data_IF_267430948756
#
_entry.id   IF_267430948756
#
_cell.length_a   1.000
_cell.length_b   1.000
_cell.length_c   1.000
_cell.angle_alpha   90.00
_cell.angle_beta   90.00
_cell.angle_gamma   90.00
#
_symmetry.space_group_name_H-M   'P 1'
#
loop_
_entity.id
_entity.type
_entity.pdbx_description
1 polymer ?
#
# COMPACT_ATOMS: atom_id res chain seq x y z
N UNK A 1 9.56 25.27 -10.00
CA UNK A 1 9.31 23.70 -9.29
C UNK A 1 8.68 22.84 -9.85
N UNK A 2 7.99 23.13 -11.37
CA UNK A 2 7.95 22.04 -12.17
C UNK A 2 8.85 20.70 -12.13
N UNK A 3 10.20 21.10 -12.15
CA UNK A 3 10.83 20.32 -12.49
C UNK A 3 11.39 19.36 -11.37
N UNK A 4 10.72 19.91 -10.47
CA UNK A 4 11.19 18.98 -8.75
C UNK A 4 10.03 18.37 -8.62
N UNK A 5 8.80 18.32 -9.17
CA UNK A 5 7.76 17.71 -8.86
C UNK A 5 8.17 16.67 -9.78
N UNK A 6 8.49 16.50 -10.95
CA UNK A 6 8.62 15.80 -12.30
C UNK A 6 10.01 14.49 -11.60
N UNK A 7 10.96 15.48 -11.26
CA UNK A 7 11.98 14.41 -10.32
C UNK A 7 11.57 13.86 -9.52
N UNK A 8 10.43 14.05 -8.47
CA UNK A 8 9.82 13.18 -7.46
C UNK A 8 9.32 12.32 -7.95
N UNK A 9 7.97 13.00 -8.92
CA UNK A 9 7.88 11.42 -9.35
C UNK A 9 8.07 10.56 -10.20
N UNK A 10 9.59 11.00 -11.20
CA UNK A 10 10.29 9.90 -11.82
C UNK A 10 10.74 8.91 -10.70
N UNK A 11 11.15 9.67 -9.82
CA UNK A 11 12.08 8.99 -8.27
C UNK A 11 11.10 7.79 -7.65
N UNK A 12 9.85 8.38 -7.26
CA UNK A 12 8.55 7.27 -7.33
C UNK A 12 8.34 6.19 -7.75
N UNK A 13 8.43 6.16 -9.09
CA UNK A 13 7.72 5.34 -10.23
C UNK A 13 9.33 4.56 -10.31
N UNK A 14 10.62 4.99 -10.03
CA UNK A 14 11.52 3.82 -10.27
C UNK A 14 11.57 3.39 -8.96
N UNK A 15 11.44 3.76 -8.28
CA UNK A 15 11.77 2.95 -6.81
C UNK A 15 11.04 1.88 -7.05
N UNK A 16 9.34 1.92 -7.19
CA UNK A 16 8.37 1.16 -7.13
C UNK A 16 8.92 -0.06 -8.58
N UNK A 17 8.90 0.23 -9.96
CA UNK A 17 9.78 -1.00 -10.52
C UNK A 17 10.57 -1.27 -10.38
N UNK A 18 11.98 -0.83 -9.29
CA UNK A 18 13.20 -1.72 -8.56
C UNK A 18 12.82 -2.46 -7.69
N UNK A 19 11.52 -2.41 -6.96
CA UNK A 19 10.64 -3.08 -6.23
C UNK A 19 10.72 -5.00 -6.58
N UNK A 20 10.91 -5.18 -8.22
CA UNK A 20 10.13 -6.25 -9.02
C UNK A 20 11.58 -7.11 -8.65
N UNK A 21 12.67 -6.50 -8.24
CA UNK A 21 13.69 -7.83 -8.01
C UNK A 21 13.95 -8.09 -6.42
N UNK A 22 12.75 -8.01 -6.38
CA UNK A 22 12.44 -8.57 -4.17
C UNK A 22 11.77 -9.55 -4.53
N UNK A 23 10.54 -9.57 -5.09
CA UNK A 23 9.22 -10.32 -5.98
C UNK A 23 9.92 -12.22 -5.97
N UNK A 24 9.58 -12.78 -5.23
CA UNK A 24 9.42 -14.15 -5.42
C UNK A 24 8.83 -15.02 -6.74
N UNK A 25 8.09 -13.70 -7.84
CA UNK A 25 7.60 -14.28 -9.40
C UNK A 25 7.37 -12.87 -9.49
N UNK A 26 7.67 -12.74 -11.07
CA UNK A 26 7.06 -11.53 -11.41
C UNK A 26 5.91 -11.60 -11.31
N UNK A 27 5.39 -9.96 -11.14
CA UNK A 27 3.96 -9.80 -11.05
C UNK A 27 3.32 -10.06 -12.43
N UNK A 28 1.94 -9.77 -12.66
CA UNK A 28 1.43 -9.90 -13.71
C UNK A 28 0.37 -9.12 -13.98
N UNK A 29 0.14 -8.07 -12.74
CA UNK A 29 -0.36 -6.75 -12.89
C UNK A 29 0.32 -6.06 -11.75
N UNK A 30 -0.16 -4.41 -12.02
CA UNK A 30 0.12 -3.71 -10.43
C UNK A 30 -1.37 -3.16 -10.56
N UNK A 31 -1.68 -2.82 -9.17
CA UNK A 31 -2.47 -1.96 -8.90
C UNK A 31 -2.65 -1.21 -7.85
N UNK A 32 -3.19 -0.48 -8.37
CA UNK A 32 -2.65 1.51 -7.68
C UNK A 32 -3.64 1.72 -6.81
N UNK A 33 -3.68 2.02 -5.62
CA UNK A 33 -4.93 2.45 -4.83
C UNK A 33 -4.52 4.04 -3.77
N UNK A 34 -5.43 4.52 -3.30
CA UNK A 34 -5.26 5.83 -3.06
C UNK A 34 -4.89 6.91 -3.93
N UNK A 35 -4.32 7.90 -2.99
CA UNK A 35 -4.16 9.38 -3.88
C UNK A 35 -3.22 9.23 -5.35
N UNK A 36 -2.07 8.17 -4.86
CA UNK A 36 -1.45 7.64 -5.92
C UNK A 36 -1.88 7.29 -7.26
N UNK A 37 -3.09 6.55 -7.36
CA UNK A 37 -4.12 6.28 -8.49
C UNK A 37 -4.63 7.39 -9.32
N UNK A 38 -4.90 8.66 -8.53
CA UNK A 38 -5.33 9.65 -9.16
C UNK A 38 -4.58 10.65 -9.43
N UNK A 39 -3.18 10.19 -9.38
CA UNK A 39 -1.81 11.41 -9.58
C UNK A 39 -1.69 10.73 -11.50
N UNK A 40 -2.29 11.59 -12.44
CA UNK A 40 -2.14 11.11 -14.07
C UNK A 40 -0.14 11.24 -14.35
N UNK A 41 0.46 12.02 -13.89
CA UNK A 41 1.89 11.68 -14.27
C UNK A 41 2.76 10.63 -13.17
N UNK A 42 1.88 10.06 -12.34
CA UNK A 42 2.44 8.99 -11.41
C UNK A 42 2.22 8.00 -12.08
N UNK A 43 0.80 8.02 -12.43
CA UNK A 43 0.48 6.73 -13.30
C UNK A 43 0.88 6.21 -14.80
N UNK A 44 1.63 7.27 -15.48
CA UNK A 44 2.04 7.33 -16.91
C UNK A 44 3.46 6.94 -16.58
N UNK A 45 3.97 7.59 -15.01
CA UNK A 45 5.53 7.05 -15.24
C UNK A 45 6.08 5.66 -14.45
N UNK A 46 4.95 5.04 -14.24
CA UNK A 46 4.91 3.54 -13.85
C UNK A 46 4.17 3.03 -15.03
N UNK A 47 3.62 3.11 -16.12
CA UNK A 47 3.29 2.27 -16.95
C UNK A 47 4.24 2.19 -17.72
N UNK A 48 5.34 3.71 -17.65
CA UNK A 48 6.23 3.18 -19.04
C UNK A 48 7.36 2.54 -18.58
N UNK A 49 7.63 2.68 -16.98
CA UNK A 49 8.87 2.14 -16.10
C UNK A 49 8.36 -0.20 -15.72
N UNK A 50 7.47 0.05 -15.74
CA UNK A 50 6.50 -1.61 -15.25
C UNK A 50 6.44 -2.14 -16.79
N UNK A 51 6.60 -3.67 -17.15
CA UNK A 51 6.74 -4.26 -18.37
C UNK A 51 5.57 -4.97 -18.23
N UNK A 52 4.73 -5.19 -17.35
CA UNK A 52 2.89 -5.18 -16.94
C UNK A 52 2.23 -4.32 -16.70
N UNK A 53 0.79 -4.15 -16.96
CA UNK A 53 -0.20 -3.81 -17.03
C UNK A 53 -0.28 -2.96 -15.49
N UNK A 54 -0.39 -1.83 -15.78
CA UNK A 54 -0.48 -0.64 -14.85
C UNK A 54 -2.08 -0.34 -14.74
N UNK A 55 -2.78 -0.60 -13.84
CA UNK A 55 -4.57 0.06 -13.65
C UNK A 55 -4.59 -0.08 -11.65
N UNK A 56 -5.88 1.40 -11.94
CA UNK A 56 -5.97 1.87 -10.84
C UNK A 56 -7.49 0.65 -9.86
N UNK A 57 -7.17 0.51 -9.04
CA UNK A 57 -8.23 -1.07 -8.42
C UNK A 57 -9.77 -0.92 -8.95
N UNK A 58 -9.88 0.01 -9.22
CA UNK A 58 -10.95 0.43 -9.27
C UNK A 58 -11.82 -0.63 -10.52
N UNK A 59 -10.38 -0.85 -11.50
CA UNK A 59 -10.35 -1.29 -12.57
C UNK A 59 -10.72 -3.54 -12.43
N UNK A 60 -10.98 -3.57 -11.18
CA UNK A 60 -10.77 -4.84 -10.38
C UNK A 60 -12.20 -4.92 -9.79
N UNK A 61 -12.87 -3.91 -9.20
CA UNK A 61 -14.18 -3.52 -8.77
C UNK A 61 -14.08 -3.40 -6.95
N UNK A 62 -12.65 -2.70 -6.99
CA UNK A 62 -12.31 -2.57 -5.28
C UNK A 62 -12.26 -1.08 -5.69
N UNK A 63 -12.88 -0.29 -4.33
CA UNK A 63 -13.24 1.04 -4.10
C UNK A 63 -11.52 1.65 -3.38
N UNK A 64 -11.24 2.15 -3.82
CA UNK A 64 -9.20 2.74 -3.89
C UNK A 64 -9.49 3.53 -2.23
N UNK A 65 -10.30 4.35 -2.52
CA UNK A 65 -10.35 5.27 -1.45
C UNK A 65 -10.96 4.64 -0.03
N UNK A 66 -11.73 3.51 -0.02
CA UNK A 66 -12.20 2.71 0.94
C UNK A 66 -11.02 1.90 1.47
N UNK A 67 -9.91 1.16 0.28
CA UNK A 67 -8.92 0.51 0.79
C UNK A 67 -8.19 0.47 2.10
N UNK A 68 -7.83 1.50 2.73
CA UNK A 68 -7.23 1.55 3.63
C UNK A 68 -7.81 2.20 4.69
N UNK A 69 -9.43 2.78 5.04
CA UNK A 69 -9.82 2.36 5.93
C UNK A 69 -10.41 1.34 6.35
N UNK A 70 -10.68 0.15 5.17
CA UNK A 70 -10.96 -1.49 5.12
C UNK A 70 -9.68 -2.19 5.99
N UNK A 71 -8.13 -1.91 5.61
CA UNK A 71 -7.25 -2.22 5.96
C UNK A 71 -7.59 -2.10 7.99
N UNK A 72 -7.52 -1.16 8.43
CA UNK A 72 -7.21 -0.45 9.31
C UNK A 72 -8.62 -0.91 10.41
N UNK A 73 -9.78 -1.35 9.90
CA UNK A 73 -10.63 -1.85 10.31
C UNK A 73 -10.67 -3.11 10.51
N UNK A 74 -9.44 -3.82 9.60
CA UNK A 74 -9.63 -5.22 9.94
C UNK A 74 -8.20 -4.97 10.81
N UNK A 75 -7.55 -4.78 10.69
CA UNK A 75 -6.59 -4.30 12.06
C UNK A 75 -6.88 -4.25 13.22
N UNK A 76 -7.88 -3.57 13.40
CA UNK A 76 -8.54 -2.92 15.31
C UNK A 76 -8.97 -4.11 15.25
N UNK A 77 -9.80 -5.20 14.57
CA UNK A 77 -10.84 -6.24 14.76
C UNK A 77 -9.15 -6.93 15.30
N UNK A 78 -8.45 -7.56 14.50
CA UNK A 78 -7.40 -8.28 15.42
C UNK A 78 -6.70 -8.01 16.37
N UNK A 79 -6.61 -6.57 16.54
CA UNK A 79 -5.84 -6.43 17.91
C UNK A 79 -6.97 -6.26 19.31
N UNK A 80 -8.33 -5.87 18.63
CA UNK A 80 -8.90 -6.37 19.61
C UNK A 80 -9.50 -7.83 20.07
N UNK A 81 -9.22 -9.01 19.13
CA UNK A 81 -9.33 -10.40 19.04
C UNK A 81 -7.88 -10.78 19.49
N UNK A 82 -6.61 -10.16 19.69
CA UNK A 82 -5.45 -10.19 20.22
C UNK A 82 -4.26 -11.36 19.16
N UNK A 83 -4.77 -11.07 18.10
CA UNK A 83 -4.08 -11.63 16.79
C UNK A 83 -2.83 -10.73 16.63
N UNK A 84 -2.13 -11.66 15.90
CA UNK A 84 -0.69 -10.82 15.17
C UNK A 84 -1.19 -9.86 14.08
N UNK A 85 -0.63 -8.60 14.01
CA UNK A 85 -1.19 -7.31 13.12
C UNK A 85 0.08 -8.06 12.14
N UNK A 86 1.30 -8.57 12.20
CA UNK A 86 2.40 -8.65 11.54
C UNK A 86 2.84 -9.49 11.84
N UNK A 87 3.12 -10.58 10.31
CA UNK A 87 3.53 -11.88 10.25
C UNK A 87 4.93 -11.70 9.20
N UNK A 88 6.27 -12.52 9.88
CA UNK A 88 7.48 -12.93 9.28
C UNK A 88 7.51 -12.33 7.36
N UNK A 89 6.19 -13.32 6.94
CA UNK A 89 5.94 -13.14 5.61
C UNK A 89 5.47 -12.00 4.94
N UNK A 90 4.67 -11.17 5.65
CA UNK A 90 4.24 -9.50 5.42
C UNK A 90 5.38 -8.18 5.98
N UNK A 91 6.10 -8.13 6.71
CA UNK A 91 6.70 -7.14 7.10
C UNK A 91 8.46 -7.61 7.90
N UNK A 92 8.15 -8.72 7.46
CA UNK A 92 9.84 -8.94 7.80
C UNK A 92 10.51 -9.47 9.21
N UNK A 93 8.94 -9.26 10.36
CA UNK A 93 9.29 -9.57 11.54
C UNK A 93 9.69 -10.42 12.03
N UNK A 94 10.51 -10.89 13.24
CA UNK A 94 10.85 -11.85 13.45
C UNK A 94 10.03 -12.64 13.79
N UNK A 95 8.82 -12.71 14.14
CA UNK A 95 7.78 -13.92 14.41
C UNK A 95 6.34 -13.07 14.97
N UNK A 96 5.59 -13.99 14.07
CA UNK A 96 3.96 -13.18 14.47
C UNK A 96 4.16 -12.09 15.56
N UNK A 97 3.57 -10.47 15.56
CA UNK A 97 3.93 -9.47 16.04
C UNK A 97 2.37 -9.12 16.32
N UNK A 98 1.97 -8.94 17.83
CA UNK A 98 0.82 -8.04 18.10
C UNK A 98 1.09 -6.66 18.13
N UNK A 99 -0.32 -6.09 18.46
CA UNK A 99 0.41 -4.45 18.97
C UNK A 99 -1.26 -3.87 18.74
N UNK A 100 -1.10 -2.44 18.68
CA UNK A 100 -2.43 -1.73 19.09
C UNK A 100 -2.80 -1.23 20.21
N UNK A 101 -3.56 -0.48 20.68
CA UNK A 101 -4.21 -0.19 22.09
C UNK A 101 -5.31 0.50 21.76
N UNK A 102 -6.77 -0.26 22.91
CA UNK A 102 -7.86 0.51 22.79
C UNK A 102 -7.67 1.69 23.32
N UNK A 103 -8.15 2.45 23.25
CA UNK A 103 -8.67 3.55 23.69
C UNK A 103 -10.40 4.29 24.02
N UNK A 104 -10.79 3.76 25.25
CA UNK A 104 -11.94 3.95 25.46
C UNK A 104 -12.28 5.64 25.92
N UNK A 105 -13.75 5.95 25.09
CA UNK A 105 -13.89 6.92 25.25
C UNK A 105 -14.31 7.39 26.60
N UNK A 106 -14.03 7.98 27.90
CA UNK A 106 -14.24 8.20 28.99
C UNK A 106 -13.80 7.83 30.16
N UNK A 107 -13.06 7.09 29.92
CA UNK A 107 -11.95 6.32 30.82
C UNK A 107 -11.11 7.76 31.59
N UNK A 108 -10.76 8.57 32.10
CA UNK A 108 -10.74 9.15 33.43
C UNK A 108 -11.16 9.16 34.42
N UNK A 109 -10.53 7.86 35.12
CA UNK A 109 -10.72 8.01 36.55
C UNK A 109 -9.18 8.08 36.98
#
# INVERSE_FOLDING_TARGET
MEDGAATLTEMTASAVAAAVRHFPAPPRQWLVSGGGGHNPALMQALRRLLTVGVRPVEAVGWDGDALEAQAFAYLAVRSLEDLPLSLPSTTGVPQPTRGGRLFSPGGVK
#
